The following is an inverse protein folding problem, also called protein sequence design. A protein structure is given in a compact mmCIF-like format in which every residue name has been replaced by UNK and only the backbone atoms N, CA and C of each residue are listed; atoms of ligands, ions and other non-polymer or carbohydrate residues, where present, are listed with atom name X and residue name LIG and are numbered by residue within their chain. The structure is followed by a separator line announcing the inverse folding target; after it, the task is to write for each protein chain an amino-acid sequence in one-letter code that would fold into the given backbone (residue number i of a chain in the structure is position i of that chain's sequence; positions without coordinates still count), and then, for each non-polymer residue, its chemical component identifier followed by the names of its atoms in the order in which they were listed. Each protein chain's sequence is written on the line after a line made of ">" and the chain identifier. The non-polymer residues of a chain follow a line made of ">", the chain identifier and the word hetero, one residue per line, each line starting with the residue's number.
data_IF_540287929092
#
_entry.id   IF_540287929092
#
_cell.length_a   1.000
_cell.length_b   1.000
_cell.length_c   1.000
_cell.angle_alpha   90.00
_cell.angle_beta   90.00
_cell.angle_gamma   90.00
#
_symmetry.space_group_name_H-M   'P 1'
#
loop_
_entity.id
_entity.type
_entity.pdbx_description
1 polymer ?
#
# COMPACT_ATOMS: atom_id res chain seq x y z
N UNK A 1 -8.30 -12.21 22.47
CA UNK A 1 -8.77 -10.88 23.17
C UNK A 1 -8.64 -10.22 21.91
N UNK A 2 -9.31 -9.53 21.10
CA UNK A 2 -8.85 -8.52 19.92
C UNK A 2 -8.46 -7.42 20.49
N UNK A 3 -7.33 -6.90 20.17
CA UNK A 3 -7.01 -5.45 19.74
C UNK A 3 -8.13 -4.47 19.62
N UNK A 4 -9.04 -4.31 19.65
CA UNK A 4 -10.37 -4.11 19.41
C UNK A 4 -10.38 -2.83 20.85
N UNK A 5 -9.72 -3.31 22.19
CA UNK A 5 -10.01 -2.68 23.19
C UNK A 5 -8.82 -1.98 23.58
N UNK A 6 -7.22 -2.33 22.62
CA UNK A 6 -6.81 -1.57 22.65
C UNK A 6 -6.12 -0.30 21.88
N UNK A 7 -5.22 0.73 22.53
CA UNK A 7 -5.45 1.69 21.16
C UNK A 7 -4.36 1.98 20.36
N UNK A 8 -4.46 0.14 20.02
CA UNK A 8 -3.67 -0.49 18.45
C UNK A 8 -4.95 -0.70 17.65
N UNK A 9 -6.00 -0.60 18.25
CA UNK A 9 -7.32 -0.82 17.58
C UNK A 9 -7.60 0.38 16.50
N UNK A 10 -7.02 0.95 16.03
CA UNK A 10 -6.81 2.35 15.24
C UNK A 10 -6.08 1.99 13.73
N UNK A 11 -7.60 1.97 12.85
CA UNK A 11 -7.56 2.03 11.60
C UNK A 11 -6.41 3.32 10.67
N UNK A 12 -5.08 3.75 11.48
CA UNK A 12 -3.76 4.48 11.02
C UNK A 12 -4.42 5.13 9.40
N UNK A 13 -4.07 4.06 8.85
CA UNK A 13 -4.13 3.82 7.31
C UNK A 13 -4.42 2.54 7.25
N UNK A 14 -4.81 2.55 5.69
CA UNK A 14 -5.24 1.68 4.77
C UNK A 14 -4.46 1.35 4.01
N UNK A 15 -3.05 0.91 3.97
CA UNK A 15 -2.00 0.35 2.97
C UNK A 15 -1.99 -0.34 1.87
N UNK A 16 -2.36 0.45 0.19
CA UNK A 16 -2.59 -0.67 -0.41
C UNK A 16 -1.36 -1.06 -1.09
N UNK A 17 -1.47 -2.53 -0.67
CA UNK A 17 0.04 -3.31 -1.48
C UNK A 17 0.21 -3.65 -2.88
N UNK A 18 -1.07 -2.97 -3.80
CA UNK A 18 -0.55 -3.24 -5.43
C UNK A 18 -0.07 -2.02 -5.81
N UNK A 19 0.09 -0.78 -5.17
CA UNK A 19 -0.15 0.61 -5.82
C UNK A 19 1.57 0.21 -5.88
N UNK A 20 2.46 0.23 -4.84
CA UNK A 20 4.05 -0.21 -5.33
C UNK A 20 4.42 -0.76 -6.51
N UNK A 21 3.45 -1.60 -6.56
CA UNK A 21 3.93 -2.76 -7.68
C UNK A 21 3.53 -2.11 -9.22
N UNK A 22 2.67 -1.24 -9.36
CA UNK A 22 1.76 -0.36 -10.28
C UNK A 22 3.05 0.43 -10.54
N UNK A 23 3.39 1.89 -9.10
CA UNK A 23 4.66 2.31 -9.44
C UNK A 23 5.65 1.77 -10.07
N UNK A 24 6.46 0.51 -9.98
CA UNK A 24 7.05 -0.54 -10.92
C UNK A 24 6.89 0.12 -12.20
N UNK A 25 5.83 -0.24 -13.22
CA UNK A 25 4.94 -0.75 -14.33
C UNK A 25 5.81 0.99 -14.80
N UNK A 26 4.93 1.85 -14.19
CA UNK A 26 5.00 3.49 -14.33
C UNK A 26 6.57 3.79 -13.92
N UNK A 27 7.45 3.44 -13.91
CA UNK A 27 8.91 3.81 -12.87
C UNK A 27 8.70 5.45 -11.98
N UNK A 28 7.12 4.92 -10.88
CA UNK A 28 7.27 6.26 -10.21
C UNK A 28 6.06 6.94 -10.51
N UNK A 29 5.44 6.93 -11.89
CA UNK A 29 5.02 7.91 -12.50
C UNK A 29 3.49 7.55 -11.79
N UNK A 30 3.00 8.52 -12.00
CA UNK A 30 0.79 8.87 -11.91
C UNK A 30 0.42 9.64 -12.57
N UNK A 31 -0.20 9.76 -13.43
CA UNK A 31 -1.02 11.25 -14.28
C UNK A 31 -0.06 11.68 -14.72
N UNK A 32 1.12 11.50 -14.89
CA UNK A 32 2.62 12.60 -15.45
C UNK A 32 2.89 13.43 -13.99
N UNK A 33 2.84 13.26 -12.87
CA UNK A 33 3.62 13.56 -11.61
C UNK A 33 4.39 12.31 -11.34
N UNK A 34 5.56 12.35 -10.71
CA UNK A 34 6.24 11.30 -10.19
C UNK A 34 6.22 11.31 -8.48
N UNK A 35 5.32 10.43 -8.57
CA UNK A 35 4.71 9.69 -6.85
C UNK A 35 5.54 8.84 -6.36
N UNK A 36 6.47 8.69 -6.67
CA UNK A 36 6.82 7.45 -6.40
C UNK A 36 8.58 7.68 -6.66
N UNK A 37 9.10 6.36 -6.39
CA UNK A 37 11.05 6.67 -7.18
C UNK A 37 11.00 6.45 -8.43
N UNK A 38 12.05 6.65 -9.38
CA UNK A 38 12.65 6.27 -10.42
C UNK A 38 13.04 4.52 -10.24
N UNK A 39 12.80 3.73 -10.42
CA UNK A 39 13.39 2.42 -10.63
C UNK A 39 13.92 1.63 -11.81
N UNK A 40 13.55 2.42 -12.60
CA UNK A 40 13.72 2.27 -13.83
C UNK A 40 13.02 1.88 -14.79
N UNK A 41 13.38 1.15 -16.34
CA UNK A 41 12.17 0.84 -17.43
C UNK A 41 12.39 -0.08 -17.11
N UNK A 42 11.28 -0.81 -16.87
CA UNK A 42 10.87 -2.74 -16.13
C UNK A 42 11.24 -3.34 -17.64
N UNK A 43 11.07 -2.82 -18.44
CA UNK A 43 11.10 -3.80 -20.28
C UNK A 43 12.96 -4.07 -20.46
N UNK A 44 13.54 -3.18 -19.52
CA UNK A 44 15.09 -3.81 -19.74
C UNK A 44 15.79 -4.31 -18.19
N UNK A 45 14.76 -4.79 -17.45
CA UNK A 45 15.15 -5.60 -16.57
C UNK A 45 14.85 -7.37 -17.28
N UNK A 46 15.85 -8.11 -16.91
CA UNK A 46 16.34 -9.24 -17.80
C UNK A 46 16.07 -10.51 -16.80
N UNK A 47 15.72 -9.87 -15.67
CA UNK A 47 15.48 -10.99 -14.24
C UNK A 47 14.43 -10.87 -13.24
N UNK A 48 13.88 -11.53 -13.09
CA UNK A 48 12.58 -11.17 -12.24
C UNK A 48 13.32 -10.55 -10.74
N UNK A 49 14.44 -11.21 -10.10
CA UNK A 49 15.37 -10.57 -9.04
C UNK A 49 15.41 -9.04 -9.03
N UNK A 50 15.75 -8.61 -10.43
CA UNK A 50 16.46 -7.33 -10.63
C UNK A 50 14.36 -6.53 -10.47
N UNK A 51 13.58 -7.17 -11.06
CA UNK A 51 11.82 -6.88 -11.21
C UNK A 51 11.63 -6.37 -9.55
N UNK A 52 11.98 -7.80 -8.83
CA UNK A 52 11.11 -8.24 -7.60
C UNK A 52 11.96 -6.73 -6.76
N UNK A 53 13.14 -6.40 -6.38
CA UNK A 53 14.40 -5.13 -5.92
C UNK A 53 13.76 -4.08 -6.41
N UNK A 54 13.05 -3.38 -7.81
CA UNK A 54 12.36 -2.48 -7.89
C UNK A 54 11.51 -2.43 -7.17
N UNK A 55 10.35 -3.80 -6.83
CA UNK A 55 8.95 -3.24 -6.12
C UNK A 55 9.50 -3.38 -5.13
N UNK A 56 10.67 -3.99 -4.22
CA UNK A 56 11.14 -3.67 -2.60
C UNK A 56 11.52 -2.04 -2.75
N UNK A 57 11.54 -2.01 -3.57
CA UNK A 57 12.30 -0.55 -3.36
C UNK A 57 11.19 1.01 -3.19
N UNK A 58 9.75 0.48 -4.28
CA UNK A 58 8.96 1.30 -4.21
C UNK A 58 8.31 1.11 -2.98
N UNK A 59 8.33 0.00 -2.20
CA UNK A 59 7.59 -0.13 -1.10
C UNK A 59 7.94 0.05 0.01
N UNK A 60 9.28 -0.05 -0.03
CA UNK A 60 10.24 1.00 1.18
C UNK A 60 9.86 2.15 1.13
N UNK A 61 10.11 3.34 -0.23
CA UNK A 61 9.43 4.39 -0.39
C UNK A 61 8.23 4.90 0.21
N UNK A 62 6.91 3.59 -0.55
CA UNK A 62 5.80 3.78 0.51
C UNK A 62 5.29 4.04 2.00
N UNK A 63 6.17 2.99 2.41
CA UNK A 63 6.34 2.59 3.71
C UNK A 63 7.01 3.97 4.61
N UNK A 64 7.95 4.07 3.91
CA UNK A 64 8.39 5.57 4.96
C UNK A 64 7.49 6.66 4.46
N UNK A 65 6.84 7.23 3.46
CA UNK A 65 5.72 8.08 3.56
C UNK A 65 4.27 7.51 4.70
N UNK A 66 4.12 6.22 4.42
CA UNK A 66 3.36 5.91 5.43
C UNK A 66 3.53 6.42 7.04
N UNK A 67 4.87 5.48 7.47
CA UNK A 67 5.50 6.27 8.77
C UNK A 67 5.45 7.39 9.14
N UNK A 68 5.82 8.29 8.19
CA UNK A 68 6.20 9.66 8.26
C UNK A 68 4.28 10.55 8.64
N UNK A 69 3.34 10.18 8.20
CA UNK A 69 1.91 10.85 7.94
C UNK A 69 1.09 10.04 9.17
N UNK A 70 1.99 8.77 9.49
CA UNK A 70 1.05 8.51 10.99
C UNK A 70 1.58 9.18 12.26
N UNK A 71 2.94 9.12 12.23
CA UNK A 71 3.68 9.93 13.24
C UNK A 71 3.55 11.56 13.13
N UNK A 72 2.71 12.11 11.81
CA UNK A 72 2.47 13.25 12.20
C UNK A 72 0.69 13.76 12.36
N UNK A 73 0.04 12.38 12.26
CA UNK A 73 -1.10 12.36 12.63
C UNK A 73 -1.35 11.94 14.39
N UNK A 74 -0.47 10.97 14.74
CA UNK A 74 -0.38 10.74 16.29
C UNK A 74 0.43 12.16 17.26
N UNK A 75 1.11 12.91 16.53
CA UNK A 75 1.32 14.28 17.55
C UNK A 75 -0.02 14.84 17.66
N UNK A 76 -0.87 15.64 15.86
CA UNK A 76 -2.00 16.02 16.08
C UNK A 76 -2.81 15.39 17.07
N UNK A 77 -3.37 14.17 16.71
CA UNK A 77 -4.34 13.77 17.80
C UNK A 77 -3.56 13.99 19.52
N UNK A 78 -2.41 13.86 20.20
CA UNK A 78 -2.07 14.14 21.32
C UNK A 78 -2.45 15.27 21.36
N UNK A 79 -2.26 16.67 20.69
CA UNK A 79 -2.33 17.64 21.29
C UNK A 79 -3.71 18.53 20.81
N UNK A 80 -4.47 17.82 20.21
CA UNK A 80 -5.67 18.39 19.74
C UNK A 80 -6.99 17.64 20.03
N UNK A 81 -7.10 16.25 19.77
CA UNK A 81 -7.60 15.39 20.42
C UNK A 81 -7.87 14.11 20.95
N UNK A 82 -7.10 14.64 22.21
CA UNK A 82 -7.17 13.72 23.31
C UNK A 82 -8.41 13.19 23.82
N UNK A 83 -8.03 11.87 24.13
CA UNK A 83 -9.58 10.95 24.56
C UNK A 83 -9.49 10.91 26.06
N UNK A 84 -9.99 11.47 27.29
CA UNK A 84 -9.46 11.32 28.51
C UNK A 84 -10.28 9.86 29.11
N UNK A 85 -11.81 9.91 28.58
CA UNK A 85 -12.51 9.06 29.08
C UNK A 85 -12.26 7.55 28.24
N UNK A 86 -11.08 7.32 27.19
CA UNK A 86 -10.93 6.22 26.84
C UNK A 86 -9.52 6.02 28.09
N UNK A 87 -8.89 6.92 27.83
CA UNK A 87 -7.16 7.25 28.40
C UNK A 87 -7.79 6.53 30.14
N UNK A 88 -9.03 6.51 30.84
CA UNK A 88 -9.12 6.32 32.31
C UNK A 88 -9.33 4.56 31.86
N UNK A 89 -9.82 4.40 31.21
CA UNK A 89 -10.07 2.36 30.92
C UNK A 89 -8.50 1.70 30.53
N UNK A 90 -7.51 2.41 29.78
CA UNK A 90 -6.20 2.00 29.69
C UNK A 90 -5.24 2.15 30.55
N UNK A 91 -4.62 1.09 31.15
CA UNK A 91 -3.60 0.55 31.51
C UNK A 91 -2.42 1.23 31.87
N UNK A 92 -2.18 2.27 32.59
CA UNK A 92 -0.97 3.17 33.22
C UNK A 92 -0.70 4.62 32.33
N UNK A 93 -2.13 4.94 31.81
CA UNK A 93 -2.63 6.52 31.47
C UNK A 93 -3.01 7.36 32.97
N UNK A 94 -3.67 6.73 33.57
CA UNK A 94 -4.03 7.58 35.24
C UNK A 94 -2.66 7.68 36.24
N UNK A 95 -1.54 6.22 35.60
CA UNK A 95 -0.24 6.49 36.58
C UNK A 95 0.23 7.59 36.14
N UNK A 96 0.53 7.69 34.72
CA UNK A 96 1.49 8.67 34.08
C UNK A 96 1.13 10.09 34.16
N UNK A 97 -0.55 10.05 33.91
CA UNK A 97 -1.11 11.37 33.58
C UNK A 97 -1.11 11.82 32.23
N UNK A 98 -0.80 10.90 31.49
CA UNK A 98 -1.10 11.11 30.38
C UNK A 98 -2.15 10.30 29.34
N UNK A 99 -2.79 10.56 28.30
CA UNK A 99 -3.36 10.01 27.51
C UNK A 99 -3.24 9.15 26.85
N UNK A 100 -3.83 7.96 26.17
CA UNK A 100 -3.38 7.27 25.54
C UNK A 100 -3.11 7.74 24.32
N UNK A 101 -3.04 9.05 23.48
CA UNK A 101 -2.71 9.51 22.43
C UNK A 101 -1.12 10.34 22.55
N UNK A 102 -0.88 10.70 24.17
CA UNK A 102 0.39 10.88 24.84
C UNK A 102 1.08 9.69 25.22
N UNK A 103 1.06 8.86 24.56
CA UNK A 103 1.68 7.45 25.03
C UNK A 103 1.42 6.77 26.12
N UNK A 104 0.37 7.49 26.91
CA UNK A 104 0.02 7.13 28.65
C UNK A 104 -0.27 5.23 28.78
N UNK A 105 -0.52 4.39 27.29
CA UNK A 105 -0.41 3.27 27.65
C UNK A 105 0.89 2.49 28.12
N UNK A 106 0.44 1.32 28.60
CA UNK A 106 1.59 0.43 28.59
C UNK A 106 2.43 -0.13 27.44
N UNK A 107 1.57 -0.54 26.44
CA UNK A 107 1.48 -0.29 24.51
C UNK A 107 0.70 0.45 24.03
N UNK A 108 1.83 1.20 23.42
CA UNK A 108 1.15 2.40 22.68
C UNK A 108 1.58 2.03 21.27
N UNK A 109 0.59 1.64 19.94
CA UNK A 109 0.73 1.20 18.89
C UNK A 109 0.00 1.71 17.94
N UNK A 110 0.83 2.07 16.80
CA UNK A 110 0.20 2.76 15.39
C UNK A 110 -0.64 1.61 14.46
N UNK A 111 -1.73 1.23 14.28
CA UNK A 111 -2.14 0.56 13.33
C UNK A 111 -2.37 0.02 11.95
N UNK A 112 -0.62 0.30 11.10
CA UNK A 112 -1.30 0.92 9.61
C UNK A 112 -1.66 -0.76 8.84
N UNK A 113 -2.85 -0.93 8.27
CA UNK A 113 -3.43 -2.32 7.71
C UNK A 113 -3.14 -2.17 6.37
N UNK A 114 -1.99 -3.64 5.71
CA UNK A 114 -1.89 -3.52 4.41
C UNK A 114 -3.20 -4.42 3.63
N UNK A 115 -3.32 -4.11 2.75
CA UNK A 115 -4.91 -4.84 2.03
C UNK A 115 -4.20 -5.20 0.50
N UNK A 116 -4.65 -6.02 -0.10
CA UNK A 116 -4.52 -6.57 -1.23
C UNK A 116 -3.74 -7.49 -1.42
N UNK A 117 -2.65 -7.85 0.10
CA UNK A 117 -1.79 -8.78 -0.09
C UNK A 117 -1.71 -10.05 -1.07
N UNK A 118 -2.87 -10.88 -1.49
CA UNK A 118 -3.43 -11.83 -2.59
C UNK A 118 -3.16 -11.25 -3.61
N UNK A 119 -3.74 -10.17 -4.00
CA UNK A 119 -3.81 -9.70 -5.20
C UNK A 119 -1.96 -9.49 -5.66
N UNK A 120 -1.50 -8.54 -4.85
CA UNK A 120 -0.21 -8.52 -4.86
C UNK A 120 0.74 -9.52 -5.45
N UNK A 121 0.65 -10.93 -4.04
CA UNK A 121 1.70 -11.92 -4.73
C UNK A 121 0.97 -12.53 -5.72
N UNK A 122 -0.18 -12.80 -6.40
CA UNK A 122 -0.54 -13.24 -7.04
C UNK A 122 -0.42 -12.62 -9.04
N UNK A 123 0.06 -11.71 -8.42
CA UNK A 123 0.55 -10.58 -9.68
C UNK A 123 1.79 -10.72 -9.41
N UNK A 124 2.83 -10.58 -8.79
CA UNK A 124 4.18 -10.88 -9.13
C UNK A 124 4.26 -12.58 -9.32
N UNK A 125 3.50 -13.32 -8.34
CA UNK A 125 3.76 -14.83 -8.91
C UNK A 125 3.29 -14.79 -11.08
N UNK A 126 2.31 -14.14 -11.41
CA UNK A 126 2.25 -14.46 -12.39
C UNK A 126 3.06 -13.69 -13.52
N UNK A 127 4.16 -12.52 -13.40
CA UNK A 127 4.67 -11.87 -13.68
C UNK A 127 5.94 -12.98 -14.00
N UNK A 128 6.67 -13.43 -12.68
CA UNK A 128 7.58 -14.34 -12.55
C UNK A 128 7.14 -15.65 -13.70
N UNK A 129 6.23 -16.35 -13.69
CA UNK A 129 5.92 -17.37 -14.11
C UNK A 129 5.75 -17.26 -15.99
N UNK A 130 5.24 -16.23 -16.41
CA UNK A 130 4.70 -15.82 -17.54
C UNK A 130 5.87 -15.00 -18.08
N UNK A 131 6.27 -14.20 -17.73
CA UNK A 131 7.51 -12.93 -18.20
C UNK A 131 8.68 -13.95 -18.39
N UNK A 132 9.26 -14.33 -16.79
CA UNK A 132 10.40 -14.71 -16.42
C UNK A 132 11.11 -16.38 -16.79
N UNK A 133 10.07 -17.18 -16.20
CA UNK A 133 10.24 -18.61 -16.41
C UNK A 133 9.20 -19.12 -17.32
N UNK A 134 8.25 -19.08 -18.03
CA UNK A 134 7.65 -19.76 -19.09
C UNK A 134 7.99 -18.94 -20.14
N UNK A 135 8.74 -17.59 -20.20
CA UNK A 135 8.51 -16.63 -21.10
C UNK A 135 7.63 -16.31 -22.33
N UNK A 136 6.11 -16.68 -21.65
CA UNK A 136 4.89 -16.87 -22.72
C UNK A 136 4.77 -15.28 -23.42
N UNK A 137 5.24 -14.43 -22.49
CA UNK A 137 4.58 -12.70 -22.82
C UNK A 137 6.26 -12.11 -22.19
N UNK A 138 6.50 -11.28 -22.92
CA UNK A 138 7.68 -10.25 -22.82
C UNK A 138 6.81 -9.08 -21.81
N UNK A 139 8.13 -8.60 -21.38
CA UNK A 139 7.74 -7.80 -20.17
C UNK A 139 7.17 -6.41 -21.09
N UNK A 140 7.57 -6.29 -21.93
CA UNK A 140 6.88 -5.14 -23.28
C UNK A 140 5.65 -4.86 -23.13
N UNK A 141 5.14 -6.17 -23.38
CA UNK A 141 4.00 -6.81 -23.97
C UNK A 141 3.27 -6.57 -22.50
N UNK A 142 3.11 -7.08 -21.24
CA UNK A 142 2.82 -6.67 -20.35
C UNK A 142 2.40 -5.46 -19.78
N UNK A 143 3.58 -4.83 -19.94
CA UNK A 143 3.73 -3.17 -19.92
C UNK A 143 2.16 -2.58 -20.64
N UNK A 144 2.25 -2.81 -22.08
CA UNK A 144 1.48 -2.41 -22.89
C UNK A 144 -0.14 -2.87 -22.33
N UNK A 145 -0.37 -4.15 -21.99
CA UNK A 145 -1.39 -4.58 -22.48
C UNK A 145 -2.37 -4.23 -20.77
N UNK A 146 -1.19 -3.82 -19.47
CA UNK A 146 -1.72 -3.03 -18.24
C UNK A 146 -1.86 -1.34 -18.77
N UNK A 147 -1.14 -1.24 -19.61
CA UNK A 147 -1.38 0.34 -20.03
C UNK A 147 -2.74 0.40 -20.83
N UNK A 148 -3.10 0.04 -21.64
CA UNK A 148 -3.95 -0.02 -22.27
C UNK A 148 -5.23 -0.92 -21.76
N UNK A 149 -5.08 -1.50 -20.25
CA UNK A 149 -5.95 -1.98 -20.00
C UNK A 149 -6.57 -3.44 -20.61
N UNK A 150 -5.89 -4.07 -21.45
CA UNK A 150 -5.83 -5.27 -22.07
C UNK A 150 -6.23 -4.48 -23.43
N UNK A 151 -6.07 -3.87 -24.37
CA UNK A 151 -6.86 -3.11 -25.63
C UNK A 151 -8.46 -2.68 -25.05
N UNK A 152 -8.43 -2.71 -24.15
CA UNK A 152 -9.86 -2.38 -23.73
C UNK A 152 -9.54 -0.53 -23.22
N UNK A 153 -9.57 0.23 -24.04
CA UNK A 153 -9.53 1.19 -23.91
C UNK A 153 -11.18 1.34 -23.36
N UNK A 154 -11.53 1.41 -22.87
CA UNK A 154 -12.93 1.19 -22.20
C UNK A 154 -13.91 2.77 -21.49
N UNK A 155 -14.39 2.99 -22.84
CA UNK A 155 -15.39 4.11 -23.18
C UNK A 155 -16.56 3.40 -21.92
N UNK A 156 -17.37 4.14 -22.42
CA UNK A 156 -18.37 4.01 -21.12
C UNK A 156 -19.64 3.02 -22.18
N UNK A 157 -19.28 3.08 -23.04
CA UNK A 157 -19.91 1.87 -24.20
C UNK A 157 -19.80 0.87 -24.30
N UNK A 158 -18.27 0.63 -23.86
CA UNK A 158 -17.78 -0.90 -23.58
C UNK A 158 -18.23 -1.51 -22.55
N UNK A 159 -17.92 -0.81 -21.08
CA UNK A 159 -18.63 -1.12 -19.70
C UNK A 159 -20.10 -1.78 -20.32
N UNK A 160 -21.02 -0.72 -20.48
CA UNK A 160 -22.06 -1.18 -20.66
C UNK A 160 -22.57 -2.48 -21.26
N UNK A 161 -21.82 -2.71 -22.46
CA UNK A 161 -21.40 -3.88 -23.40
C UNK A 161 -21.55 -5.14 -22.53
N UNK A 162 -20.23 -5.14 -21.73
CA UNK A 162 -19.90 -6.20 -21.58
C UNK A 162 -20.11 -6.34 -20.09
N UNK A 163 -21.57 -5.68 -19.27
CA UNK A 163 -22.52 -6.02 -17.84
C UNK A 163 -23.79 -6.60 -18.82
N UNK A 164 -24.26 -6.35 -20.10
CA UNK A 164 -25.17 -6.82 -20.58
C UNK A 164 -25.66 -8.31 -21.05
N UNK A 165 -23.88 -8.74 -21.31
CA UNK A 165 -24.14 -10.19 -21.41
C UNK A 165 -23.65 -11.39 -20.06
N UNK A 166 -24.10 -10.60 -18.55
CA UNK A 166 -24.40 -11.32 -17.29
C UNK A 166 -24.95 -11.21 -17.23
#
# INVERSE_FOLDING_TARGET
>A
WSSDVCSSDLDAAFFNMCRPLELVFSNGMDKGELVGIQTGDVTKMTTFEEFFDAYKKQMEYCISLLVNADNAIDVAHAERCPLPFLSCMVDDCLKKGKSVQEGGAVYNFTGPQGFGIANMADSLYAVKTLVYDEKKLSMKELKEALTTNYGHGLNQEDIAAMTSEV
#
